data_IF_024514519966
#
_entry.id   IF_024514519966
#
_cell.length_a   1.000
_cell.length_b   1.000
_cell.length_c   1.000
_cell.angle_alpha   90.00
_cell.angle_beta   90.00
_cell.angle_gamma   90.00
#
_symmetry.space_group_name_H-M   'P 1'
#
loop_
_entity.id
_entity.type
_entity.pdbx_description
1 polymer ?
#
# COMPACT_ATOMS: atom_id res chain seq x y z
N UNK A 1 -23.43 25.49 -8.27
CA UNK A 1 -23.06 25.02 -7.11
C UNK A 1 -24.56 24.37 -6.14
N UNK A 2 -24.44 23.32 -5.24
CA UNK A 2 -25.88 22.79 -4.78
C UNK A 2 -25.76 23.27 -3.41
N UNK A 3 -26.70 23.31 -2.90
CA UNK A 3 -26.98 23.89 -1.32
C UNK A 3 -28.04 22.58 -1.19
N UNK A 4 -27.33 22.26 -0.18
CA UNK A 4 -27.38 20.64 0.87
C UNK A 4 -27.53 20.64 2.10
N UNK A 5 -28.84 20.37 2.85
CA UNK A 5 -28.52 20.33 4.22
C UNK A 5 -27.18 19.78 4.69
N UNK A 6 -26.91 19.49 5.87
CA UNK A 6 -25.95 18.20 6.14
C UNK A 6 -26.76 17.17 6.39
N UNK A 7 -27.76 16.78 6.84
CA UNK A 7 -28.10 15.37 5.95
C UNK A 7 -28.15 14.87 4.55
N UNK A 8 -28.40 16.18 3.77
CA UNK A 8 -28.57 15.31 2.27
C UNK A 8 -26.81 15.83 1.77
N UNK A 9 -26.13 16.48 2.54
CA UNK A 9 -24.71 16.22 2.45
C UNK A 9 -24.23 15.20 3.24
N UNK A 10 -24.32 14.28 3.93
CA UNK A 10 -24.03 13.16 4.43
C UNK A 10 -24.32 11.82 3.60
N UNK A 11 -25.55 11.81 3.16
CA UNK A 11 -26.28 10.94 2.22
C UNK A 11 -25.68 11.07 0.82
N UNK A 12 -24.97 12.23 0.55
CA UNK A 12 -23.94 12.56 -0.56
C UNK A 12 -23.09 11.63 -0.67
N UNK A 13 -21.92 12.21 0.36
CA UNK A 13 -21.10 11.25 0.56
C UNK A 13 -21.21 9.70 1.06
N UNK A 14 -22.04 9.74 1.45
CA UNK A 14 -22.40 8.17 1.46
C UNK A 14 -22.79 6.92 0.37
N UNK A 15 -23.50 8.33 -0.58
CA UNK A 15 -23.83 7.55 -1.69
C UNK A 15 -22.28 7.32 -3.02
N UNK A 16 -21.97 8.59 -2.93
CA UNK A 16 -20.59 9.02 -3.47
C UNK A 16 -19.55 7.74 -3.08
N UNK A 17 -19.72 7.50 -1.62
CA UNK A 17 -18.69 6.04 -1.08
C UNK A 17 -19.03 4.50 -1.79
N UNK A 18 -20.27 4.41 -1.59
CA UNK A 18 -21.03 3.40 -2.01
C UNK A 18 -20.92 2.79 -3.55
N UNK A 19 -20.68 3.82 -4.67
CA UNK A 19 -20.45 4.15 -5.54
C UNK A 19 -19.02 4.04 -6.25
N UNK A 20 -17.92 4.13 -5.15
CA UNK A 20 -16.36 4.27 -5.14
C UNK A 20 -16.36 2.50 -5.32
N UNK A 21 -16.89 1.91 -4.14
CA UNK A 21 -16.79 0.47 -3.40
C UNK A 21 -17.33 -0.38 -4.69
N UNK A 22 -18.31 0.07 -5.63
CA UNK A 22 -19.05 -0.91 -6.56
C UNK A 22 -18.18 -0.85 -7.56
N UNK A 23 -17.45 0.69 -7.74
CA UNK A 23 -16.53 0.59 -8.97
C UNK A 23 -15.17 -0.16 -8.74
N UNK A 24 -14.92 -0.04 -7.31
CA UNK A 24 -13.77 -1.13 -7.44
C UNK A 24 -14.03 -2.40 -7.41
N UNK A 25 -14.99 -2.96 -6.99
CA UNK A 25 -15.17 -4.27 -7.16
C UNK A 25 -15.60 -4.77 -8.51
N UNK A 26 -16.15 -3.98 -9.49
CA UNK A 26 -16.48 -4.28 -10.81
C UNK A 26 -14.52 -4.34 -11.37
N UNK A 27 -14.13 -3.12 -11.69
CA UNK A 27 -12.14 -3.51 -11.93
C UNK A 27 -11.49 -4.50 -11.16
N UNK A 28 -11.82 -5.26 -10.38
CA UNK A 28 -11.55 -6.39 -9.23
C UNK A 28 -11.80 -7.54 -9.67
N UNK A 29 -13.24 -7.65 -10.65
CA UNK A 29 -13.71 -8.42 -11.38
C UNK A 29 -13.16 -8.77 -13.05
N UNK A 30 -12.67 -7.67 -13.37
CA UNK A 30 -11.89 -7.36 -14.71
C UNK A 30 -10.43 -7.61 -14.35
N UNK A 31 -9.63 -7.45 -13.05
CA UNK A 31 -8.54 -7.54 -12.81
C UNK A 31 -8.23 -9.50 -13.08
N UNK A 32 -9.59 -10.31 -12.48
CA UNK A 32 -9.23 -11.37 -12.12
C UNK A 32 -9.19 -12.13 -13.70
N UNK A 33 -10.67 -11.35 -14.27
CA UNK A 33 -10.77 -11.76 -15.74
C UNK A 33 -9.00 -12.15 -16.61
N UNK A 34 -8.61 -11.01 -16.27
CA UNK A 34 -7.40 -10.84 -16.89
C UNK A 34 -6.44 -11.67 -16.97
N UNK A 35 -6.37 -11.73 -15.50
CA UNK A 35 -5.63 -12.86 -14.99
C UNK A 35 -5.52 -13.98 -15.42
N UNK A 36 -6.81 -14.71 -15.41
CA UNK A 36 -7.24 -15.78 -15.91
C UNK A 36 -7.03 -15.87 -17.59
N UNK A 37 -7.19 -14.91 -18.52
CA UNK A 37 -6.70 -14.82 -19.51
C UNK A 37 -5.30 -14.70 -20.08
N UNK A 38 -4.53 -14.35 -19.18
CA UNK A 38 -3.15 -14.08 -19.35
C UNK A 38 -2.61 -16.22 -19.10
N UNK A 39 -2.93 -16.24 -17.76
CA UNK A 39 -2.47 -17.47 -17.48
C UNK A 39 -3.09 -18.96 -18.70
N UNK A 40 -4.22 -18.70 -18.98
CA UNK A 40 -4.64 -19.20 -20.56
C UNK A 40 -3.63 -19.39 -21.63
N UNK A 41 -3.27 -17.78 -22.15
CA UNK A 41 -2.35 -17.32 -23.32
C UNK A 41 -1.11 -18.14 -22.77
N UNK A 42 -0.67 -17.75 -21.37
CA UNK A 42 0.61 -18.83 -21.09
C UNK A 42 0.76 -20.56 -21.41
N UNK A 43 -0.27 -20.88 -20.79
CA UNK A 43 -0.77 -22.08 -21.06
C UNK A 43 -0.76 -22.43 -22.26
N UNK A 44 -1.69 -21.97 -23.30
CA UNK A 44 -1.86 -22.34 -24.58
C UNK A 44 -0.90 -22.26 -25.57
N UNK A 45 0.44 -21.17 -25.11
CA UNK A 45 1.56 -21.30 -25.80
C UNK A 45 3.02 -22.18 -25.38
N UNK A 46 2.71 -22.20 -23.96
CA UNK A 46 3.36 -23.57 -23.91
C UNK A 46 3.22 -24.87 -24.32
N UNK A 47 1.70 -24.85 -24.69
CA UNK A 47 1.78 -26.63 -25.27
C UNK A 47 2.05 -26.61 -26.35
N UNK A 48 1.42 -24.86 -27.28
CA UNK A 48 1.97 -25.32 -28.89
C UNK A 48 3.50 -25.32 -29.20
N UNK A 49 4.20 -24.65 -28.14
CA UNK A 49 5.89 -25.03 -27.79
C UNK A 49 6.66 -26.52 -27.83
N UNK A 50 5.41 -27.22 -27.51
CA UNK A 50 5.94 -28.56 -26.81
C UNK A 50 5.46 -29.49 -27.91
N UNK A 51 4.18 -29.19 -28.46
CA UNK A 51 3.88 -29.63 -29.91
C UNK A 51 4.70 -29.47 -30.72
N UNK A 52 5.13 -28.21 -30.94
CA UNK A 52 5.82 -27.94 -32.35
C UNK A 52 7.56 -28.49 -31.90
N UNK A 53 8.19 -28.73 -30.64
CA UNK A 53 9.32 -29.41 -30.12
C UNK A 53 9.10 -30.80 -30.45
N UNK A 54 7.89 -31.53 -30.31
CA UNK A 54 7.41 -32.61 -30.85
C UNK A 54 7.67 -33.63 -32.57
N UNK A 55 7.05 -32.19 -32.85
CA UNK A 55 7.20 -32.54 -34.82
C UNK A 55 8.45 -32.21 -35.16
N UNK A 56 9.64 -31.21 -34.56
CA UNK A 56 10.78 -31.14 -34.90
C UNK A 56 11.69 -32.03 -34.84
N UNK A 57 11.68 -32.67 -33.27
CA UNK A 57 11.96 -34.16 -33.16
C UNK A 57 11.54 -35.27 -33.93
N UNK A 58 10.36 -35.27 -34.74
CA UNK A 58 9.89 -36.70 -35.40
C UNK A 58 10.70 -36.42 -36.36
N UNK A 59 9.68 -35.46 -37.16
CA UNK A 59 9.92 -35.43 -38.89
C UNK A 59 11.27 -34.33 -38.92
N UNK A 60 12.42 -34.35 -38.11
CA UNK A 60 13.40 -33.77 -38.66
C UNK A 60 13.86 -34.03 -39.65
N UNK A 61 14.33 -35.12 -40.37
CA UNK A 61 14.45 -35.70 -41.87
C UNK A 61 13.63 -35.06 -43.05
N UNK A 62 12.41 -34.73 -42.79
CA UNK A 62 11.52 -33.84 -43.80
C UNK A 62 11.55 -32.80 -43.80
N UNK A 63 11.94 -31.94 -43.07
CA UNK A 63 12.08 -30.53 -42.67
C UNK A 63 12.85 -29.82 -43.86
N UNK A 64 12.71 -28.90 -43.94
CA UNK A 64 13.71 -27.89 -44.93
C UNK A 64 15.03 -27.89 -44.67
N UNK A 65 16.10 -28.31 -45.34
CA UNK A 65 17.74 -28.45 -44.36
C UNK A 65 17.74 -27.01 -43.79
N UNK A 66 18.05 -25.81 -44.65
CA UNK A 66 17.96 -24.67 -43.98
C UNK A 66 17.39 -24.16 -42.92
N UNK A 67 16.51 -24.29 -42.88
CA UNK A 67 15.31 -24.36 -41.25
C UNK A 67 15.84 -25.03 -40.55
N UNK A 68 16.02 -26.40 -40.22
CA UNK A 68 17.11 -27.25 -39.78
C UNK A 68 18.74 -26.50 -39.40
N UNK A 69 19.06 -26.24 -40.14
CA UNK A 69 20.62 -25.35 -39.79
C UNK A 69 20.10 -24.01 -38.93
N UNK A 70 19.23 -23.55 -39.41
CA UNK A 70 19.44 -22.14 -38.29
C UNK A 70 18.83 -22.48 -37.04
N UNK A 71 17.72 -23.54 -37.45
CA UNK A 71 17.12 -24.12 -35.95
C UNK A 71 18.61 -24.61 -35.00
N UNK A 72 19.33 -25.60 -35.12
CA UNK A 72 20.66 -26.26 -34.93
C UNK A 72 21.20 -24.57 -33.94
N UNK A 73 21.84 -23.73 -34.95
CA UNK A 73 22.30 -23.21 -34.47
C UNK A 73 21.88 -21.93 -33.26
N UNK A 74 20.55 -21.96 -33.27
CA UNK A 74 19.98 -20.81 -32.33
C UNK A 74 19.69 -22.28 -30.95
N UNK A 75 19.81 -23.37 -31.14
CA UNK A 75 19.82 -24.31 -30.16
C UNK A 75 21.03 -23.97 -29.12
N UNK A 76 22.16 -24.43 -30.37
CA UNK A 76 23.54 -23.60 -29.70
C UNK A 76 23.72 -22.47 -28.82
N UNK A 77 23.36 -21.47 -29.57
CA UNK A 77 23.36 -19.84 -28.84
C UNK A 77 22.67 -20.12 -27.93
N UNK A 78 21.11 -20.16 -27.55
CA UNK A 78 20.48 -20.37 -26.48
C UNK A 78 20.88 -21.32 -25.34
N UNK A 79 21.49 -22.29 -25.89
CA UNK A 79 22.50 -23.35 -24.45
C UNK A 79 23.48 -22.29 -23.90
N UNK A 80 24.16 -21.99 -24.81
CA UNK A 80 25.50 -21.00 -24.39
C UNK A 80 25.48 -20.06 -23.56
N UNK A 81 23.75 -18.75 -23.96
CA UNK A 81 23.13 -18.37 -23.24
C UNK A 81 22.87 -18.74 -21.77
N UNK A 82 22.17 -19.62 -21.84
CA UNK A 82 21.61 -20.37 -20.71
C UNK A 82 22.21 -20.90 -19.63
N UNK A 83 24.08 -21.26 -20.29
CA UNK A 83 25.06 -21.29 -19.20
C UNK A 83 25.33 -20.31 -18.38
N UNK A 84 25.35 -18.76 -19.26
CA UNK A 84 25.68 -17.90 -18.68
C UNK A 84 24.62 -17.07 -17.73
N UNK A 85 23.40 -17.56 -18.07
CA UNK A 85 21.90 -17.13 -17.10
C UNK A 85 22.13 -17.92 -16.08
N UNK A 86 22.91 -18.93 -15.81
CA UNK A 86 22.60 -19.98 -15.01
C UNK A 86 23.56 -19.49 -13.95
N UNK A 87 24.65 -19.35 -14.41
CA UNK A 87 25.55 -18.74 -13.76
C UNK A 87 25.47 -16.91 -12.71
N UNK A 88 24.97 -16.33 -13.43
CA UNK A 88 24.20 -15.39 -12.93
C UNK A 88 23.59 -15.36 -12.53
N UNK A 89 22.37 -16.35 -12.42
CA UNK A 89 21.38 -16.74 -11.11
C UNK A 89 22.06 -16.95 -10.11
N UNK A 90 23.12 -17.81 -9.90
CA UNK A 90 23.34 -18.75 -8.98
C UNK A 90 24.10 -17.24 -7.91
N UNK A 91 24.98 -16.70 -8.48
CA UNK A 91 25.74 -15.47 -7.94
C UNK A 91 24.48 -14.25 -7.31
N UNK A 92 23.48 -14.28 -8.04
CA UNK A 92 22.60 -13.55 -7.96
C UNK A 92 21.79 -13.67 -6.75
N UNK A 93 21.58 -14.99 -6.66
CA UNK A 93 20.91 -15.90 -5.74
C UNK A 93 21.55 -15.43 -4.60
N UNK A 94 22.61 -15.81 -4.08
CA UNK A 94 23.46 -15.61 -3.31
C UNK A 94 23.81 -14.38 -2.60
N UNK A 95 23.99 -13.37 -3.34
CA UNK A 95 23.79 -11.86 -3.13
C UNK A 95 23.19 -11.54 -2.37
N UNK A 96 21.57 -11.80 -2.91
CA UNK A 96 20.24 -11.64 -2.56
C UNK A 96 20.10 -11.89 -0.63
N UNK A 97 20.35 -13.21 -0.80
CA UNK A 97 20.43 -13.75 0.53
C UNK A 97 21.57 -13.35 1.53
N UNK A 98 22.45 -12.84 0.95
CA UNK A 98 23.51 -11.92 1.97
C UNK A 98 22.84 -10.78 2.65
N UNK A 99 22.22 -10.21 1.43
CA UNK A 99 21.36 -8.97 2.00
C UNK A 99 19.77 -9.30 2.68
N UNK A 100 19.48 -10.08 2.36
CA UNK A 100 18.52 -10.64 3.74
C UNK A 100 19.41 -11.18 5.00
N UNK A 101 19.98 -11.84 5.15
CA UNK A 101 20.84 -12.04 6.50
C UNK A 101 21.38 -10.80 7.39
N UNK A 102 22.07 -9.75 6.33
CA UNK A 102 22.56 -8.83 6.55
C UNK A 102 21.26 -7.55 7.88
N UNK A 103 19.87 -7.70 6.92
CA UNK A 103 18.74 -7.43 7.45
C UNK A 103 18.00 -7.99 8.92
N UNK A 104 18.37 -9.30 9.00
CA UNK A 104 18.11 -10.26 10.06
C UNK A 104 18.60 -9.10 10.79
N UNK A 105 20.71 -8.97 10.97
CA UNK A 105 21.14 -9.21 11.84
C UNK A 105 21.00 -7.51 12.40
N UNK A 106 20.32 -6.79 11.46
CA UNK A 106 19.89 -5.26 11.98
C UNK A 106 18.66 -5.34 12.51
N UNK A 107 17.48 -6.20 12.40
CA UNK A 107 16.84 -6.46 13.40
C UNK A 107 17.32 -7.00 14.61
N UNK A 108 18.19 -7.84 14.83
CA UNK A 108 18.23 -8.04 16.20
C UNK A 108 19.41 -7.09 16.63
N UNK A 109 19.93 -6.42 15.82
CA UNK A 109 20.61 -5.03 16.80
C UNK A 109 19.56 -4.30 17.20
N UNK A 110 18.33 -3.78 16.72
CA UNK A 110 17.64 -2.92 16.96
C UNK A 110 17.11 -3.45 18.51
N UNK A 111 16.24 -4.85 18.72
CA UNK A 111 15.63 -5.30 19.83
C UNK A 111 17.14 -5.52 20.75
N UNK A 112 18.51 -5.64 20.66
CA UNK A 112 19.30 -5.34 21.57
C UNK A 112 19.45 -3.90 21.92
N UNK A 113 19.27 -3.07 20.72
CA UNK A 113 19.43 -1.71 21.52
C UNK A 113 17.98 -1.41 22.40
N UNK A 114 16.96 -1.88 21.62
CA UNK A 114 15.49 -1.63 22.88
C UNK A 114 16.28 -2.52 24.48
N UNK A 115 16.69 -3.37 24.50
CA UNK A 115 17.17 -4.43 25.53
C UNK A 115 17.68 -3.63 26.53
N UNK A 116 18.92 -2.99 26.15
CA UNK A 116 19.71 -2.38 26.41
C UNK A 116 19.31 -0.53 27.23
N UNK A 117 18.47 0.50 26.38
CA UNK A 117 17.54 1.27 26.61
C UNK A 117 16.45 0.83 27.99
N UNK A 118 15.53 -0.18 27.50
CA UNK A 118 14.98 -0.63 28.46
C UNK A 118 14.99 -0.15 30.08
N UNK A 119 15.93 -0.78 30.56
CA UNK A 119 16.68 -0.69 31.89
C UNK A 119 16.99 0.67 32.65
N UNK A 120 17.49 1.68 31.94
CA UNK A 120 17.99 2.95 32.13
C UNK A 120 16.87 3.93 32.23
N UNK A 121 15.49 3.41 31.32
CA UNK A 121 14.78 4.42 31.57
C UNK A 121 13.31 3.97 32.63
N UNK A 122 13.50 2.96 32.64
CA UNK A 122 12.74 2.16 33.76
C UNK A 122 13.66 2.58 35.12
N UNK A 123 14.87 2.74 35.16
CA UNK A 123 15.39 3.21 36.66
C UNK A 123 14.76 4.84 36.73
N UNK A 124 14.73 5.59 35.43
CA UNK A 124 14.97 6.80 36.11
C UNK A 124 13.24 6.94 36.46
N UNK A 125 12.29 6.48 35.63
CA UNK A 125 10.65 6.46 36.14
C UNK A 125 10.44 5.84 37.52
N UNK A 126 10.97 4.88 38.00
CA UNK A 126 10.67 4.40 39.23
C UNK A 126 11.66 5.54 40.11
N UNK A 127 12.81 6.32 40.02
CA UNK A 127 13.53 7.58 40.61
C UNK A 127 12.32 8.60 40.53
N UNK A 128 11.46 8.06 39.45
CA UNK A 128 11.14 9.53 39.45
C UNK A 128 9.64 9.57 40.37
N UNK A 129 8.98 8.52 40.36
CA UNK A 129 7.89 8.26 41.12
C UNK A 129 7.79 7.49 42.53
N UNK A 130 9.34 7.53 43.27
CA UNK A 130 9.79 7.73 44.46
C UNK A 130 9.48 9.05 44.64
N UNK A 131 10.30 10.30 43.52
CA UNK A 131 10.36 11.56 44.12
C UNK A 131 9.25 11.78 44.53
N UNK A 132 7.96 11.75 43.54
CA UNK A 132 6.36 12.27 43.31
C UNK A 132 5.89 11.71 44.90
N UNK A 133 5.67 10.36 44.81
CA UNK A 133 5.68 9.56 46.34
C UNK A 133 6.20 10.70 47.76
N UNK A 134 7.46 11.05 47.92
CA UNK A 134 8.09 11.83 48.62
C UNK A 134 7.54 12.84 48.85
N UNK A 135 7.39 14.07 47.46
CA UNK A 135 6.89 15.31 47.67
C UNK A 135 5.38 15.47 48.03
N UNK A 136 4.52 14.31 47.51
CA UNK A 136 3.24 14.60 47.75
C UNK A 136 2.78 14.04 49.44
N UNK A 137 3.57 13.16 49.89
CA UNK A 137 3.51 13.37 51.60
C UNK A 137 4.29 14.23 52.06
N UNK A 138 4.95 14.92 51.53
CA UNK A 138 5.79 16.52 52.34
C UNK A 138 4.57 17.43 51.96
N UNK A 139 4.29 17.20 50.85
CA UNK A 139 2.82 18.46 51.01
C UNK A 139 1.37 18.38 52.11
N UNK A 140 1.28 17.13 52.05
CA UNK A 140 0.22 16.59 52.56
C UNK A 140 0.15 16.66 54.42
N UNK A 141 1.62 16.29 54.74
CA UNK A 141 2.11 16.55 56.10
C UNK A 141 2.01 18.21 56.41
N UNK A 142 2.38 19.23 55.23
CA UNK A 142 2.78 20.89 55.18
C UNK A 142 0.97 21.13 55.54
N UNK A 143 0.34 20.49 54.54
CA UNK A 143 -1.01 20.88 54.77
C UNK A 143 -1.67 20.50 55.98
N UNK A 144 -1.65 19.58 56.69
CA UNK A 144 -2.27 19.31 57.58
C UNK A 144 -1.49 20.39 58.99
N UNK A 145 -0.64 20.52 58.54
CA UNK A 145 0.01 21.75 59.87
C UNK A 145 -0.38 23.31 59.97
N UNK A 146 -0.69 23.17 58.85
CA UNK A 146 -1.34 24.91 58.04
C UNK A 146 -3.11 24.68 58.94
N UNK A 147 -3.40 23.74 58.50
CA UNK A 147 -4.86 23.36 59.13
C UNK A 147 -5.20 22.99 60.84
N UNK A 148 -4.64 22.18 61.32
CA UNK A 148 -4.32 22.45 62.66
C UNK A 148 -3.58 23.63 63.43
N UNK A 149 -2.57 24.25 62.64
CA UNK A 149 -2.27 25.80 63.07
C UNK A 149 -3.71 26.94 62.69
N UNK A 150 -4.24 26.78 61.91
CA UNK A 150 -5.46 27.56 61.73
C UNK A 150 -6.89 26.93 62.43
N UNK A 151 -7.02 25.69 63.42
CA UNK A 151 -7.78 25.74 64.22
C UNK A 151 -7.44 26.32 65.71
N UNK A 152 -6.28 26.49 65.78
CA UNK A 152 -6.03 26.95 67.19
C UNK A 152 -6.12 28.59 66.81
N UNK A 153 -6.86 29.39 67.32
CA UNK A 153 -7.13 30.60 67.14
C UNK A 153 -5.79 31.97 68.09
N UNK A 154 -5.75 32.62 67.66
CA UNK A 154 -4.96 33.91 67.56
C UNK A 154 -4.40 34.84 66.53
N UNK A 155 -4.90 35.82 66.42
CA UNK A 155 -4.89 36.45 64.84
C UNK A 155 -3.67 37.67 65.89
N UNK A 156 -2.87 37.71 64.52
CA UNK A 156 -1.97 38.82 64.64
C UNK A 156 -0.38 38.48 64.93
N UNK A 157 0.32 37.12 65.66
CA UNK A 157 0.73 36.63 65.74
C UNK A 157 1.48 35.15 65.16
N UNK A 158 0.79 35.00 64.35
CA UNK A 158 0.95 33.02 62.89
C UNK A 158 0.84 33.71 61.63
N UNK A 159 0.44 35.12 61.53
CA UNK A 159 -0.17 34.97 59.96
C UNK A 159 1.16 35.18 58.99
N UNK A 160 2.60 35.09 59.88
CA UNK A 160 3.89 35.37 58.87
C UNK A 160 4.01 33.79 58.85
N UNK A 161 4.07 33.17 60.03
CA UNK A 161 4.97 31.64 60.02
C UNK A 161 3.62 30.96 59.33
N UNK A 162 2.14 30.90 58.87
CA UNK A 162 1.19 30.90 58.29
C UNK A 162 1.68 30.71 56.62
N UNK A 163 2.07 32.20 55.90
CA UNK A 163 2.50 32.53 55.02
C UNK A 163 3.87 32.21 54.64
N UNK A 164 4.48 31.78 55.79
CA UNK A 164 5.92 31.05 54.78
C UNK A 164 5.80 29.87 54.65
N UNK A 165 4.85 28.79 54.99
CA UNK A 165 4.42 27.58 55.03
C UNK A 165 3.26 27.53 54.21
N UNK A 166 2.76 28.45 53.79
CA UNK A 166 1.94 28.74 52.13
C UNK A 166 2.66 28.91 51.34
N UNK A 167 4.03 29.67 51.59
CA UNK A 167 5.38 29.87 50.32
C UNK A 167 5.79 28.65 50.28
N UNK A 168 6.20 27.45 50.77
CA UNK A 168 6.70 26.38 51.26
C UNK A 168 5.62 25.10 49.81
N UNK A 169 4.34 25.39 50.66
CA UNK A 169 3.57 24.23 49.47
C UNK A 169 3.79 24.98 48.09
N UNK A 170 3.39 26.14 47.75
CA UNK A 170 3.48 26.39 46.63
C UNK A 170 4.56 26.28 46.14
N UNK A 171 5.90 25.98 46.59
CA UNK A 171 7.24 25.78 46.30
C UNK A 171 7.32 24.32 46.02
N UNK A 172 6.28 23.52 46.69
CA UNK A 172 6.33 22.03 46.53
C UNK A 172 5.58 21.83 45.52
N UNK A 173 4.33 21.92 45.39
CA UNK A 173 3.25 22.26 44.25
C UNK A 173 4.51 22.37 42.81
N UNK A 174 5.04 23.52 42.69
CA UNK A 174 6.03 23.66 41.82
C UNK A 174 6.95 22.38 41.41
N UNK A 175 7.36 21.98 42.49
CA UNK A 175 8.23 20.65 42.33
C UNK A 175 7.61 19.74 41.76
N UNK A 176 6.76 18.84 42.50
CA UNK A 176 5.95 18.11 42.37
C UNK A 176 4.84 18.22 40.36
N UNK A 177 4.69 19.86 39.91
CA UNK A 177 4.52 19.77 38.72
C UNK A 177 5.64 19.34 37.67
N UNK A 178 7.14 20.05 38.63
CA UNK A 178 8.33 19.33 37.20
C UNK A 178 8.67 18.10 37.30
N UNK A 179 8.09 17.33 38.94
CA UNK A 179 8.69 15.66 38.69
C UNK A 179 7.50 15.05 37.76
N UNK A 180 6.28 15.26 37.74
CA UNK A 180 5.29 14.85 36.89
C UNK A 180 5.81 15.33 35.29
N UNK A 181 6.12 16.21 35.02
CA UNK A 181 6.14 17.02 33.76
C UNK A 181 7.70 15.73 33.22
N UNK A 182 8.67 15.54 34.07
CA UNK A 182 9.99 14.68 33.52
C UNK A 182 9.36 13.15 33.73
N UNK A 183 8.39 12.69 34.59
CA UNK A 183 7.71 11.46 34.51
C UNK A 183 7.16 11.59 32.83
N UNK A 184 6.43 12.19 32.39
CA UNK A 184 5.33 12.48 31.18
C UNK A 184 6.46 12.40 29.91
N UNK A 185 7.65 13.14 30.18
CA UNK A 185 8.32 12.97 29.42
C UNK A 185 9.57 11.35 29.05
N UNK A 186 9.62 11.03 30.31
CA UNK A 186 10.56 9.89 30.30
C UNK A 186 9.58 8.47 29.68
N UNK A 187 8.57 8.93 29.92
CA UNK A 187 7.67 7.82 29.23
C UNK A 187 7.29 8.02 27.62
N UNK A 188 7.09 9.44 27.32
CA UNK A 188 7.31 9.92 26.00
C UNK A 188 8.45 9.43 25.53
N UNK A 189 9.56 9.07 25.45
CA UNK A 189 10.92 8.75 25.48
C UNK A 189 10.81 7.41 24.93
N UNK A 190 10.32 6.94 26.15
CA UNK A 190 10.00 5.42 25.40
C UNK A 190 9.00 4.89 24.53
N UNK A 191 7.69 5.99 24.50
CA UNK A 191 7.12 5.66 23.42
C UNK A 191 7.62 5.93 22.02
N UNK A 192 8.27 7.44 22.15
CA UNK A 192 8.79 7.10 20.61
C UNK A 192 10.09 6.07 19.88
N UNK A 193 10.52 5.90 21.13
CA UNK A 193 12.03 4.26 20.96
C UNK A 193 11.50 3.71 20.78
N UNK A 194 10.48 2.92 21.07
CA UNK A 194 9.54 1.88 20.61
C UNK A 194 8.81 2.16 19.67
N UNK A 195 7.86 3.13 19.46
CA UNK A 195 7.40 3.58 17.81
C UNK A 195 8.58 3.26 16.85
N UNK A 196 9.53 4.36 16.81
CA UNK A 196 10.77 3.79 15.86
C UNK A 196 11.02 2.57 15.66
N UNK A 197 11.44 2.18 16.63
CA UNK A 197 12.08 0.41 16.27
C UNK A 197 11.18 -0.42 16.33
N UNK A 198 9.62 -0.08 15.87
CA UNK A 198 8.60 -1.13 15.77
C UNK A 198 8.44 -0.72 14.47
N UNK A 199 8.24 0.82 13.71
CA UNK A 199 8.33 1.07 12.36
C UNK A 199 9.64 0.69 11.24
N UNK A 200 10.98 1.01 11.79
CA UNK A 200 12.45 0.23 11.34
C UNK A 200 12.06 -1.54 11.08
N UNK A 201 11.46 -1.90 12.36
CA UNK A 201 11.41 -3.37 12.09
C UNK A 201 10.79 -3.90 11.39
N UNK A 202 9.15 -3.38 10.80
CA UNK A 202 7.91 -3.67 9.97
C UNK A 202 8.78 -3.16 8.54
N UNK A 203 9.27 -1.99 8.14
CA UNK A 203 10.38 -2.06 7.32
C UNK A 203 10.90 -2.89 6.69
N UNK A 204 12.29 -3.02 7.46
CA UNK A 204 13.06 -4.19 7.42
C UNK A 204 12.33 -5.64 7.26
N UNK A 205 11.29 -6.46 7.82
CA UNK A 205 11.04 -7.10 7.84
C UNK A 205 9.76 -7.43 6.32
N UNK A 206 9.55 -6.78 6.22
CA UNK A 206 9.07 -5.92 4.45
C UNK A 206 9.46 -6.50 3.04
N UNK A 207 11.25 -5.64 3.36
CA UNK A 207 12.35 -6.09 2.56
C UNK A 207 12.58 -7.22 2.22
N UNK A 208 12.59 -7.87 3.65
CA UNK A 208 13.57 -9.28 3.86
C UNK A 208 11.83 -10.22 3.23
N UNK A 209 11.10 -10.22 3.57
CA UNK A 209 9.87 -10.74 2.79
C UNK A 209 9.65 -10.96 1.08
N UNK A 210 10.20 -9.35 0.69
CA UNK A 210 9.99 -9.08 -0.51
C UNK A 210 11.21 -9.92 -1.16
N UNK A 211 12.46 -10.12 -0.26
CA UNK A 211 14.36 -10.13 -0.87
C UNK A 211 13.65 -12.48 -0.82
N UNK A 212 13.05 -12.55 0.02
CA UNK A 212 12.62 -14.42 0.01
C UNK A 212 12.02 -14.51 -1.30
N UNK A 213 11.29 -13.74 -1.43
CA UNK A 213 10.72 -14.18 -2.73
C UNK A 213 11.26 -13.95 -4.09
N UNK A 214 11.53 -12.82 -4.20
CA UNK A 214 12.62 -12.98 -5.06
C UNK A 214 14.03 -14.16 -5.61
N UNK A 215 14.43 -14.38 -3.89
CA UNK A 215 15.15 -15.35 -4.28
C UNK A 215 14.45 -17.01 -4.73
N UNK A 216 13.35 -17.04 -4.23
CA UNK A 216 12.56 -18.21 -4.41
C UNK A 216 12.27 -18.51 -5.95
N UNK A 217 12.01 -17.06 -6.44
CA UNK A 217 11.88 -16.78 -8.08
C UNK A 217 12.76 -17.26 -9.06
N UNK A 218 14.43 -17.38 -8.30
CA UNK A 218 15.56 -17.05 -8.89
C UNK A 218 15.71 -18.54 -9.25
N UNK A 219 15.47 -18.92 -7.87
CA UNK A 219 15.68 -20.37 -7.71
C UNK A 219 14.94 -21.61 -8.82
N UNK A 220 13.77 -21.27 -8.80
CA UNK A 220 12.84 -22.14 -9.48
C UNK A 220 13.27 -22.12 -10.97
N UNK A 221 13.91 -20.45 -11.62
CA UNK A 221 14.66 -20.32 -12.86
C UNK A 221 15.37 -21.19 -13.17
N UNK A 222 16.50 -21.00 -12.32
CA UNK A 222 17.84 -21.87 -12.36
C UNK A 222 17.47 -23.27 -12.05
N UNK A 223 16.25 -23.65 -11.41
CA UNK A 223 16.20 -25.64 -11.58
C UNK A 223 15.64 -25.40 -13.07
N UNK A 224 14.67 -24.64 -13.83
CA UNK A 224 14.12 -24.72 -14.79
C UNK A 224 15.68 -25.18 -15.46
N UNK A 225 16.15 -24.15 -15.80
CA UNK A 225 17.54 -24.60 -16.38
C UNK A 225 18.20 -25.56 -15.92
N UNK A 226 18.56 -25.92 -14.85
CA UNK A 226 19.44 -26.94 -14.32
C UNK A 226 18.77 -28.46 -14.94
N UNK A 227 17.54 -28.62 -14.44
CA UNK A 227 16.97 -29.71 -14.71
C UNK A 227 16.59 -30.40 -16.59
N UNK A 228 16.51 -29.02 -17.04
CA UNK A 228 16.02 -29.55 -18.94
C UNK A 228 16.85 -28.44 -19.57
N UNK A 229 18.21 -27.91 -19.20
CA UNK A 229 19.18 -27.11 -20.58
C UNK A 229 18.65 -27.31 -21.65
N UNK A 230 19.06 -28.59 -22.38
CA UNK A 230 18.44 -28.83 -23.88
C UNK A 230 17.33 -28.35 -24.03
N UNK A 231 16.11 -28.88 -23.34
CA UNK A 231 14.89 -28.56 -23.70
C UNK A 231 14.06 -26.91 -23.75
N UNK A 232 14.78 -26.49 -22.71
CA UNK A 232 14.81 -24.97 -22.49
C UNK A 232 15.41 -24.21 -23.45
N UNK A 233 16.74 -24.36 -24.36
CA UNK A 233 17.33 -23.94 -25.47
C UNK A 233 16.52 -24.42 -26.71
N UNK A 234 15.85 -25.45 -27.03
CA UNK A 234 15.46 -25.44 -27.80
C UNK A 234 13.87 -24.66 -27.70
N UNK A 235 13.16 -24.53 -26.37
CA UNK A 235 12.24 -23.68 -26.84
C UNK A 235 12.41 -22.08 -26.76
N UNK A 236 13.45 -21.72 -26.49
CA UNK A 236 13.97 -20.45 -26.86
C UNK A 236 14.50 -20.26 -27.86
N UNK A 237 15.01 -21.10 -28.80
CA UNK A 237 15.19 -20.75 -30.19
C UNK A 237 14.00 -21.20 -30.97
N UNK A 238 13.05 -21.89 -30.12
CA UNK A 238 11.53 -21.96 -31.43
C UNK A 238 11.02 -20.65 -31.30
N UNK A 239 10.90 -19.62 -30.12
CA UNK A 239 10.31 -18.57 -29.95
C UNK A 239 11.25 -17.46 -30.44
N UNK A 240 12.30 -17.35 -30.89
CA UNK A 240 13.58 -16.24 -31.44
C UNK A 240 13.32 -16.49 -32.50
N UNK A 241 13.08 -17.55 -33.32
CA UNK A 241 12.53 -17.92 -34.79
C UNK A 241 11.43 -17.22 -35.18
N UNK A 242 10.32 -17.74 -33.81
CA UNK A 242 8.90 -16.93 -34.46
C UNK A 242 9.23 -15.05 -34.11
N UNK A 243 9.30 -14.55 -33.50
CA UNK A 243 9.63 -13.56 -32.67
C UNK A 243 10.33 -12.38 -34.05
N UNK A 244 9.61 -11.44 -34.10
CA UNK A 244 10.18 -10.34 -34.93
C UNK A 244 10.18 -10.95 -36.40
N UNK A 245 10.30 -12.13 -36.83
CA UNK A 245 10.03 -12.14 -38.23
C UNK A 245 8.86 -11.78 -38.69
N UNK A 246 9.04 -11.12 -40.21
CA UNK A 246 7.83 -10.57 -40.95
C UNK A 246 6.61 -11.54 -41.52
N UNK A 247 7.32 -12.73 -41.24
CA UNK A 247 6.57 -14.22 -41.80
C UNK A 247 7.62 -15.52 -41.11
N UNK A 248 6.70 -16.53 -40.31
CA UNK A 248 7.51 -17.40 -39.96
C UNK A 248 8.76 -18.19 -40.96
N UNK A 249 9.53 -19.01 -40.53
CA UNK A 249 10.53 -19.56 -41.91
C UNK A 249 9.63 -20.72 -42.32
N UNK A 250 9.72 -20.90 -43.74
CA UNK A 250 8.72 -22.27 -44.21
C UNK A 250 9.69 -23.55 -43.89
N UNK A 251 9.02 -24.53 -42.91
CA UNK A 251 9.69 -25.34 -41.99
C UNK A 251 9.72 -26.64 -43.15
N UNK A 252 8.83 -26.58 -44.80
CA UNK A 252 8.36 -27.69 -45.82
C UNK A 252 7.32 -28.34 -45.07
N UNK A 253 7.00 -28.40 -43.53
CA UNK A 253 6.06 -29.46 -43.22
C UNK A 253 4.56 -28.70 -42.85
N UNK A 254 3.61 -28.62 -43.14
CA UNK A 254 2.73 -28.05 -42.89
C UNK A 254 1.85 -27.77 -41.59
N UNK A 255 2.45 -29.28 -40.26
CA UNK A 255 1.50 -29.21 -39.19
C UNK A 255 2.66 -28.06 -38.10
N UNK A 256 3.89 -28.41 -38.49
CA UNK A 256 4.93 -27.23 -37.99
C UNK A 256 4.53 -25.76 -38.22
N UNK A 257 4.59 -25.27 -39.51
CA UNK A 257 4.17 -24.51 -39.64
C UNK A 257 3.16 -23.52 -39.12
N UNK A 258 1.70 -24.77 -39.14
CA UNK A 258 0.61 -24.55 -37.96
C UNK A 258 0.77 -23.93 -36.77
N UNK A 259 1.71 -24.73 -36.60
CA UNK A 259 2.46 -24.61 -34.78
C UNK A 259 2.83 -23.30 -34.27
N UNK A 260 3.94 -22.68 -35.53
CA UNK A 260 4.77 -21.92 -35.49
C UNK A 260 4.26 -20.36 -35.70
N UNK A 261 3.05 -20.39 -36.50
CA UNK A 261 1.95 -19.49 -37.03
C UNK A 261 1.09 -19.02 -35.63
N UNK A 262 0.47 -20.05 -35.00
CA UNK A 262 -0.26 -19.98 -33.59
C UNK A 262 0.80 -19.51 -32.37
N UNK A 263 1.94 -20.21 -32.20
CA UNK A 263 2.84 -19.04 -31.49
C UNK A 263 3.37 -17.69 -31.65
N UNK A 264 3.04 -17.23 -32.76
CA UNK A 264 3.55 -16.10 -33.33
C UNK A 264 1.92 -15.01 -32.97
N UNK A 265 0.47 -16.06 -33.05
CA UNK A 265 0.01 -15.15 -32.67
C UNK A 265 -0.95 -15.03 -30.65
N UNK A 266 0.02 -15.88 -30.63
CA UNK A 266 0.21 -15.49 -28.87
C UNK A 266 1.50 -14.89 -28.52
N UNK A 267 1.95 -13.74 -29.39
CA UNK A 267 3.14 -13.41 -28.89
C UNK A 267 3.41 -12.90 -27.75
N UNK A 268 4.95 -12.62 -27.57
CA UNK A 268 4.73 -11.36 -26.22
C UNK A 268 4.50 -10.13 -26.32
N UNK A 269 3.77 -9.87 -27.20
CA UNK A 269 3.20 -8.69 -27.61
C UNK A 269 1.59 -8.43 -26.91
N UNK A 270 1.16 -9.55 -26.71
CA UNK A 270 -0.53 -10.10 -26.36
C UNK A 270 0.24 -10.11 -24.99
N UNK A 271 1.08 -10.59 -24.38
CA UNK A 271 1.46 -10.72 -22.99
C UNK A 271 1.85 -9.34 -22.27
N UNK A 272 2.24 -8.84 -23.40
CA UNK A 272 2.93 -7.35 -22.76
C UNK A 272 1.51 -6.83 -22.55
N UNK A 273 0.26 -6.55 -23.24
CA UNK A 273 -0.59 -5.86 -23.62
C UNK A 273 -1.41 -5.97 -22.09
N UNK A 274 -1.74 -7.62 -22.08
CA UNK A 274 -2.13 -8.07 -21.00
C UNK A 274 -1.44 -7.23 -19.49
N UNK A 275 -0.33 -7.50 -19.78
CA UNK A 275 0.58 -7.02 -18.49
C UNK A 275 -0.12 -5.76 -17.81
N UNK A 276 0.25 -4.63 -19.07
CA UNK A 276 -0.36 -3.40 -19.22
C UNK A 276 -1.67 -3.13 -18.56
N UNK A 277 -2.50 -3.99 -18.89
CA UNK A 277 -3.96 -3.99 -18.61
C UNK A 277 -4.01 -4.26 -17.32
N UNK A 278 -2.78 -5.31 -16.55
CA UNK A 278 -3.31 -5.61 -15.06
C UNK A 278 -2.88 -4.58 -14.45
N UNK A 279 -1.21 -4.05 -15.14
CA UNK A 279 -0.62 -2.73 -14.09
C UNK A 279 -1.96 -1.28 -14.03
N UNK A 280 -2.68 -1.35 -15.30
CA UNK A 280 -3.92 -0.15 -15.43
C UNK A 280 -4.97 -0.41 -14.37
N UNK A 281 -4.99 -1.14 -14.31
CA UNK A 281 -6.63 -1.63 -13.14
C UNK A 281 -6.02 -1.73 -11.82
N UNK A 282 -4.64 -2.34 -11.31
CA UNK A 282 -4.01 -2.07 -10.12
C UNK A 282 -3.77 -0.64 -9.68
N UNK A 283 -3.34 0.38 -10.35
CA UNK A 283 -2.97 1.60 -10.30
C UNK A 283 -4.30 1.92 -10.00
N UNK A 284 -5.70 1.98 -10.56
CA UNK A 284 -7.18 2.26 -10.43
C UNK A 284 -7.22 1.79 -9.03
N UNK A 285 -7.75 0.33 -8.64
CA UNK A 285 -7.79 0.16 -7.76
C UNK A 285 -7.16 0.72 -6.29
N UNK A 286 -5.66 0.70 -6.85
CA UNK A 286 -5.06 1.87 -5.50
C UNK A 286 -5.67 3.16 -5.20
N UNK A 287 -6.65 4.01 -6.91
CA UNK A 287 -6.98 5.26 -6.58
C UNK A 287 -7.98 5.34 -5.75
N UNK A 288 -9.17 4.24 -6.34
CA UNK A 288 -10.47 3.78 -5.54
C UNK A 288 -10.08 3.51 -4.09
N UNK A 289 -9.31 2.80 -3.81
CA UNK A 289 -9.15 2.78 -2.43
C UNK A 289 -8.93 3.61 -1.44
N UNK A 290 -7.86 4.36 -1.63
CA UNK A 290 -7.39 6.10 -1.46
C UNK A 290 -8.76 7.12 -1.48
N UNK A 291 -9.39 6.78 -1.91
CA UNK A 291 -10.71 7.73 -2.38
C UNK A 291 -11.85 7.46 -1.49
N UNK A 292 -12.04 5.93 -1.68
CA UNK A 292 -13.15 5.30 -0.52
C UNK A 292 -12.72 5.61 0.88
N UNK A 293 -11.05 5.27 1.53
CA UNK A 293 -10.76 5.58 2.59
C UNK A 293 -11.12 7.00 3.48
N UNK A 294 -10.74 7.99 2.14
CA UNK A 294 -11.10 9.54 2.14
C UNK A 294 -12.40 10.09 2.42
N UNK A 295 -13.35 9.36 1.74
CA UNK A 295 -14.81 9.56 2.12
C UNK A 295 -15.36 8.83 3.50
N UNK A 296 -14.87 7.94 3.70
CA UNK A 296 -14.83 7.18 4.74
C UNK A 296 -14.58 8.40 5.68
N UNK A 297 -13.63 8.67 6.44
CA UNK A 297 -12.94 9.64 6.93
C UNK A 297 -13.58 10.76 7.25
N UNK A 298 -14.22 11.50 6.15
CA UNK A 298 -15.06 12.84 5.57
C UNK A 298 -16.17 12.29 6.13
N UNK A 299 -16.87 11.40 5.92
CA UNK A 299 -18.62 10.72 6.32
C UNK A 299 -18.29 10.47 7.64
N UNK A 300 -17.12 10.48 8.55
CA UNK A 300 -17.49 10.24 9.49
C UNK A 300 -17.12 11.90 10.76
N UNK A 301 -16.43 12.94 10.07
CA UNK A 301 -16.46 13.95 10.36
C UNK A 301 -17.74 14.53 9.97
N UNK A 302 -18.87 14.51 9.34
CA UNK A 302 -20.14 14.91 8.88
C UNK A 302 -21.23 14.54 9.82
N UNK A 303 -20.91 13.45 9.54
CA UNK A 303 -21.61 12.27 11.06
C UNK A 303 -21.71 12.91 12.27
N UNK A 304 -20.61 13.50 12.89
CA UNK A 304 -20.09 14.20 13.71
C UNK A 304 -21.16 15.64 14.19
N UNK A 305 -20.79 16.74 13.52
CA UNK A 305 -21.85 17.85 12.84
C UNK A 305 -22.87 17.29 12.90
N UNK A 306 -23.31 16.30 12.01
CA UNK A 306 -24.76 15.91 12.07
C UNK A 306 -25.37 16.15 13.31
N UNK A 307 -24.60 14.84 14.50
CA UNK A 307 -25.36 14.51 15.55
C UNK A 307 -25.34 15.64 16.28
N UNK A 308 -24.11 17.16 16.53
CA UNK A 308 -24.27 17.61 16.83
C UNK A 308 -25.23 18.68 16.28
N UNK A 309 -25.46 19.14 15.56
CA UNK A 309 -26.98 19.60 15.09
C UNK A 309 -28.45 18.73 15.82
N UNK A 310 -28.41 17.24 15.54
CA UNK A 310 -29.67 17.01 16.28
C UNK A 310 -29.62 16.49 17.79
N UNK A 311 -28.39 16.80 18.46
CA UNK A 311 -28.39 17.09 19.36
C UNK A 311 -28.96 18.70 20.21
N UNK A 312 -28.76 19.66 19.38
CA UNK A 312 -29.44 20.97 19.74
C UNK A 312 -30.73 21.62 18.94
N UNK A 313 -31.14 21.13 19.05
CA UNK A 313 -32.82 21.44 18.32
C UNK A 313 -33.25 22.68 18.12
N UNK A 314 -32.50 23.27 18.95
CA UNK A 314 -32.92 25.01 19.40
C UNK A 314 -32.13 26.00 17.97
N UNK A 315 -31.47 25.39 17.54
CA UNK A 315 -30.14 25.95 16.83
C UNK A 315 -30.69 25.76 14.76
N UNK A 316 -30.65 26.81 14.36
CA UNK A 316 -30.82 26.99 12.58
C UNK A 316 -30.34 25.93 11.97
N UNK A 317 -31.30 25.19 11.30
CA UNK A 317 -30.23 23.74 10.34
C UNK A 317 -29.30 24.46 9.48
N UNK A 318 -28.17 23.55 9.66
CA UNK A 318 -26.93 23.54 8.51
C UNK A 318 -27.22 23.44 7.69
N UNK A 319 -26.99 24.53 6.47
CA UNK A 319 -26.82 24.50 4.90
C UNK A 319 -25.55 25.01 4.36
N UNK A 320 -24.68 24.21 3.43
CA UNK A 320 -23.85 23.66 3.20
C UNK A 320 -23.78 23.95 1.72
N UNK A 321 -22.97 25.35 1.04
CA UNK A 321 -22.85 25.37 -0.19
C UNK A 321 -21.71 24.62 -1.06
N UNK A 322 -22.17 23.31 -1.97
CA UNK A 322 -21.04 22.53 -2.62
C UNK A 322 -21.25 22.97 -3.78
N UNK A 323 -19.62 23.45 -4.18
CA UNK A 323 -18.62 23.31 -5.62
C UNK A 323 -19.36 22.55 -6.26
N UNK A 324 -19.41 23.21 -7.57
CA UNK A 324 -19.91 22.69 -8.92
C UNK A 324 -18.65 21.50 -9.04
N UNK A 325 -17.86 22.15 -8.87
CA UNK A 325 -16.35 20.67 -9.23
C UNK A 325 -16.12 19.23 -8.38
N UNK A 326 -17.06 19.50 -7.30
CA UNK A 326 -17.33 18.32 -6.62
C UNK A 326 -18.47 17.40 -7.18
N UNK A 327 -19.46 18.26 -7.21
CA UNK A 327 -20.77 17.45 -7.71
C UNK A 327 -19.86 16.97 -9.25
N UNK A 328 -19.30 17.23 -10.11
CA UNK A 328 -19.12 17.21 -11.05
C UNK A 328 -17.82 15.69 -10.85
N UNK A 329 -17.28 15.65 -9.99
CA UNK A 329 -16.39 14.76 -9.87
C UNK A 329 -16.77 13.44 -9.56
N UNK A 330 -17.51 13.45 -8.82
CA UNK A 330 -18.45 12.57 -8.14
C UNK A 330 -19.47 11.45 -9.26
N UNK A 331 -19.79 12.52 -9.92
CA UNK A 331 -20.59 12.42 -11.27
C UNK A 331 -20.12 11.35 -12.32
N UNK A 332 -18.76 10.99 -12.38
CA UNK A 332 -18.16 10.08 -13.36
C UNK A 332 -17.85 8.85 -13.06
N UNK A 333 -18.45 8.42 -11.48
CA UNK A 333 -18.16 6.99 -11.25
C UNK A 333 -19.70 6.01 -12.27
N UNK A 334 -20.89 6.69 -12.25
CA UNK A 334 -21.56 6.08 -13.28
C UNK A 334 -21.44 5.87 -14.68
N UNK A 335 -20.59 7.13 -15.20
CA UNK A 335 -19.93 6.69 -16.97
C UNK A 335 -18.61 5.54 -16.64
N UNK A 336 -18.33 5.45 -15.44
CA UNK A 336 -16.69 4.59 -15.47
C UNK A 336 -17.13 3.08 -15.41
N UNK A 337 -18.72 3.04 -14.64
CA UNK A 337 -19.25 1.70 -14.60
C UNK A 337 -19.66 1.33 -15.89
N UNK A 338 -20.62 2.07 -16.78
CA UNK A 338 -20.79 1.98 -17.57
C UNK A 338 -20.07 1.48 -18.90
N UNK A 339 -18.59 2.09 -18.64
CA UNK A 339 -17.86 1.17 -19.21
C UNK A 339 -16.76 -0.11 -19.14
N UNK A 340 -17.68 -0.48 -17.76
CA UNK A 340 -16.39 -1.32 -17.54
C UNK A 340 -17.66 -2.71 -16.90
N UNK A 341 -18.67 -2.52 -17.26
CA UNK A 341 -19.91 -3.31 -17.27
C UNK A 341 -19.85 -4.88 -18.25
N UNK A 342 -18.93 -5.07 -18.89
CA UNK A 342 -18.70 -6.81 -19.21
C UNK A 342 -17.28 -6.65 -18.71
N UNK A 343 -16.57 -7.53 -17.79
CA UNK A 343 -14.79 -7.76 -17.29
C UNK A 343 -14.54 -8.80 -18.65
N UNK A 344 -15.21 -9.54 -19.09
CA UNK A 344 -15.21 -10.40 -20.18
C UNK A 344 -14.83 -10.11 -21.25
N UNK A 345 -15.44 -9.39 -21.75
CA UNK A 345 -15.27 -8.19 -23.28
C UNK A 345 -13.88 -7.04 -22.55
N UNK A 346 -13.39 -6.83 -21.36
CA UNK A 346 -12.78 -5.83 -21.12
C UNK A 346 -11.06 -6.63 -21.49
N UNK A 347 -11.32 -8.07 -20.90
CA UNK A 347 -10.06 -9.27 -20.73
C UNK A 347 -9.54 -9.42 -21.97
N UNK A 348 -10.98 -9.70 -23.22
CA UNK A 348 -10.99 -9.85 -24.59
C UNK A 348 -10.29 -8.79 -25.12
N UNK A 349 -10.30 -7.08 -24.68
CA UNK A 349 -9.26 -6.56 -25.53
C UNK A 349 -8.79 -5.65 -24.42
N UNK A 350 -7.53 -5.91 -24.08
CA UNK A 350 -6.20 -5.63 -23.30
C UNK A 350 -6.08 -3.68 -23.50
N UNK A 351 -6.13 -3.76 -24.82
CA UNK A 351 -5.44 -2.25 -24.89
C UNK A 351 -6.65 -1.26 -24.69
N UNK A 352 -7.82 -1.66 -25.06
CA UNK A 352 -8.96 -0.87 -25.14
C UNK A 352 -9.76 -0.58 -23.39
N UNK A 353 -9.28 -1.60 -22.71
CA UNK A 353 -9.06 -1.12 -21.19
C UNK A 353 -8.06 -0.29 -20.85
N UNK A 354 -6.39 -0.70 -21.16
CA UNK A 354 -6.00 0.28 -20.61
C UNK A 354 -6.48 1.90 -21.22
N UNK A 355 -6.67 2.26 -22.61
CA UNK A 355 -7.17 3.58 -23.34
C UNK A 355 -8.17 3.75 -22.47
N UNK A 356 -9.22 3.10 -21.74
CA UNK A 356 -10.56 3.77 -20.98
C UNK A 356 -10.37 4.16 -19.56
N UNK A 357 -9.13 3.36 -18.96
CA UNK A 357 -8.90 3.63 -17.42
C UNK A 357 -7.67 5.18 -17.51
N UNK A 358 -6.84 4.61 -18.42
CA UNK A 358 -6.19 5.53 -18.60
C UNK A 358 -6.34 7.28 -18.97
N UNK A 359 -7.30 6.90 -19.55
CA UNK A 359 -8.17 8.46 -19.75
C UNK A 359 -9.27 8.95 -18.78
N UNK A 360 -9.53 8.05 -18.25
CA UNK A 360 -10.15 8.43 -16.77
C UNK A 360 -9.11 8.77 -15.67
N UNK A 361 -7.96 8.20 -15.14
CA UNK A 361 -6.60 8.43 -14.52
C UNK A 361 -6.15 9.93 -14.62
N UNK A 362 -5.81 10.03 -15.89
CA UNK A 362 -5.56 11.49 -16.46
C UNK A 362 -5.87 12.53 -16.47
N UNK A 363 -7.28 12.17 -16.57
CA UNK A 363 -8.73 13.56 -16.96
C UNK A 363 -9.44 14.03 -15.73
N UNK A 364 -9.96 13.25 -14.88
CA UNK A 364 -10.95 13.06 -13.71
C UNK A 364 -10.55 12.65 -12.18
N UNK A 365 -9.28 11.49 -12.71
CA UNK A 365 -8.76 11.20 -11.18
C UNK A 365 -7.11 11.92 -10.91
N UNK A 366 -6.91 12.45 -11.37
CA UNK A 366 -5.78 13.08 -11.22
C UNK A 366 -5.57 13.56 -9.68
N UNK A 367 -4.02 13.65 -9.09
CA UNK A 367 -3.83 14.05 -7.99
C UNK A 367 -4.65 15.73 -7.52
N UNK A 368 -4.42 16.26 -8.59
CA UNK A 368 -5.00 17.76 -8.43
C UNK A 368 -6.38 17.64 -8.08
N UNK A 369 -7.00 17.00 -9.19
CA UNK A 369 -8.52 16.70 -9.09
C UNK A 369 -8.89 16.28 -7.69
N UNK A 370 -8.71 15.19 -7.11
CA UNK A 370 -8.55 14.61 -5.90
C UNK A 370 -7.97 15.29 -4.85
N UNK A 371 -7.29 16.06 -4.64
CA UNK A 371 -6.82 17.07 -4.06
C UNK A 371 -7.87 18.27 -3.75
N UNK A 372 -8.05 19.04 -4.98
CA UNK A 372 -9.11 19.56 -5.20
C UNK A 372 -10.94 19.56 -4.15
N UNK A 373 -11.13 17.91 -4.55
CA UNK A 373 -12.39 17.61 -4.08
C UNK A 373 -12.72 17.67 -2.68
N UNK A 374 -11.49 16.92 -1.92
CA UNK A 374 -11.60 16.92 -0.74
C UNK A 374 -11.53 18.47 -0.24
N UNK A 375 -10.29 18.84 -0.50
CA UNK A 375 -10.23 20.35 -0.04
C UNK A 375 -11.68 21.04 -0.29
N UNK A 376 -12.25 21.32 -1.27
CA UNK A 376 -13.57 21.79 -1.83
C UNK A 376 -14.60 21.55 -0.39
N UNK A 377 -14.87 20.16 -0.13
CA UNK A 377 -15.26 19.55 0.49
C UNK A 377 -15.84 19.78 2.15
N UNK A 378 -13.99 19.83 2.19
CA UNK A 378 -13.66 20.35 3.64
C UNK A 378 -13.89 21.61 3.89
N UNK A 379 -13.44 22.91 2.93
CA UNK A 379 -14.02 24.30 2.75
C UNK A 379 -15.49 24.36 3.27
N UNK A 380 -16.40 23.83 2.71
CA UNK A 380 -17.50 23.70 2.14
C UNK A 380 -18.42 23.62 3.50
N UNK A 381 -17.97 22.11 4.56
CA UNK A 381 -18.48 21.86 5.63
C UNK A 381 -17.87 22.86 6.68
N UNK A 382 -16.64 23.38 6.82
CA UNK A 382 -15.97 24.20 7.35
C UNK A 382 -16.77 25.91 7.56
N UNK A 383 -16.54 25.96 6.54
CA UNK A 383 -17.86 27.16 6.10
C UNK A 383 -19.09 27.53 6.46
N UNK A 384 -19.28 26.18 6.15
CA UNK A 384 -21.22 25.84 6.77
C UNK A 384 -21.45 26.34 8.08
N UNK A 385 -20.37 25.48 9.19
CA UNK A 385 -20.22 25.51 10.24
C UNK A 385 -19.94 26.70 11.12
N UNK A 386 -18.91 27.16 10.64
CA UNK A 386 -18.55 28.79 11.07
C UNK A 386 -19.76 29.64 11.04
N UNK A 387 -20.46 29.57 9.80
CA UNK A 387 -21.92 30.38 9.32
C UNK A 387 -22.53 30.00 10.54
N UNK A 388 -22.69 28.87 11.26
CA UNK A 388 -23.68 27.88 11.99
C UNK A 388 -23.65 28.61 13.19
N UNK A 389 -22.01 28.34 13.95
CA UNK A 389 -22.05 29.13 15.09
C UNK A 389 -22.03 30.54 15.21
N UNK A 390 -22.51 31.24 14.11
CA UNK A 390 -22.10 32.93 14.55
C UNK A 390 -23.45 33.25 14.31
#
# INVERSE_FOLDING_TARGET
MARLSIHEFERFVTDAQAHVAELYREIEEVQQALNDARERTRLERQDLVERARQVLRTARFELDGSFVADWDARVDQESASLETEATVLDELIGAEQAKADEKLARVAEIRAGLRSTNPELDAREEALKADLARLDQESDDLDAEIARMAKWFGLLFRKCAIQERGKKLLALDKRLAAVARALDKVRSEWVTVLQTATEEELAIQTEWQAAQLRVARMRQDLAKIRDDAGGEAERRALFSMVQGAAEPPPTGHSELDALLAEIDRLSDDVLDEQEKALQAGAEMLGMLSGIGQGLDGFRESVRSVRAEQDAHSELPKLVLDIPDPVISFHGYWTQLSQYIVNERQMAAHPASFVQAIRGVIDRQLSGDAIERMFTEMGDALSTGTERWNA
#
